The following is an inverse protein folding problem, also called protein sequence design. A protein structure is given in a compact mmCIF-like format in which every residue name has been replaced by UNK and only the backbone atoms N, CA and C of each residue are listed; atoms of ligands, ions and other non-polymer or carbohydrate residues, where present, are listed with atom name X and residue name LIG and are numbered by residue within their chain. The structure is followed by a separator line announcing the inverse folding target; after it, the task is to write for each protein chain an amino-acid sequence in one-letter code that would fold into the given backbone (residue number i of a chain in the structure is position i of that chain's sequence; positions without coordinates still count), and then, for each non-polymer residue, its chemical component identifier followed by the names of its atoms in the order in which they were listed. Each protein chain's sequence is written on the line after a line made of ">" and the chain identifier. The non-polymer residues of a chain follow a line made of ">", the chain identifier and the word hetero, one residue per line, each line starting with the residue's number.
data_IF_888032047150
#
_entry.id   IF_888032047150
#
_cell.length_a   1.000
_cell.length_b   1.000
_cell.length_c   1.000
_cell.angle_alpha   90.00
_cell.angle_beta   90.00
_cell.angle_gamma   90.00
#
_symmetry.space_group_name_H-M   'P 1'
#
loop_
_entity.id
_entity.type
_entity.pdbx_description
1 polymer ?
#
# COMPACT_ATOMS: atom_id res chain seq x y z
N UNK A 1 40.30 -36.55 53.62
CA UNK A 1 40.34 -36.63 52.30
C UNK A 1 38.89 -36.70 51.71
N UNK A 2 38.46 -36.00 51.58
CA UNK A 2 36.59 -36.19 50.69
C UNK A 2 36.77 -35.22 49.77
N UNK A 3 36.99 -35.73 48.24
CA UNK A 3 37.03 -35.08 46.93
C UNK A 3 35.35 -34.82 46.71
N UNK A 4 34.79 -33.75 46.63
CA UNK A 4 33.65 -32.58 46.14
C UNK A 4 34.17 -32.51 44.82
N UNK A 5 32.78 -33.31 43.85
CA UNK A 5 33.35 -33.28 42.12
C UNK A 5 32.38 -32.61 42.10
N UNK A 6 32.21 -31.22 41.75
CA UNK A 6 31.17 -30.70 40.58
C UNK A 6 30.61 -30.95 39.56
N UNK A 7 29.24 -31.55 39.87
CA UNK A 7 28.65 -31.42 38.66
C UNK A 7 28.64 -30.35 37.53
N UNK A 8 29.10 -30.72 36.50
CA UNK A 8 29.45 -29.69 35.12
C UNK A 8 27.94 -29.31 34.46
N UNK A 9 27.21 -27.84 34.55
CA UNK A 9 26.24 -28.01 34.09
C UNK A 9 26.72 -27.58 33.07
N UNK A 10 25.79 -28.13 31.62
CA UNK A 10 25.81 -28.11 30.38
C UNK A 10 24.95 -26.92 30.04
N UNK A 11 25.89 -25.61 29.73
CA UNK A 11 24.83 -24.45 29.34
C UNK A 11 24.47 -24.75 27.59
N UNK A 12 23.16 -24.57 27.34
CA UNK A 12 23.14 -24.71 25.80
C UNK A 12 22.13 -23.51 25.46
N UNK A 13 23.74 -22.57 24.98
CA UNK A 13 23.18 -21.45 24.39
C UNK A 13 22.29 -21.21 23.19
N UNK A 14 20.81 -21.45 23.52
CA UNK A 14 20.22 -21.13 21.84
C UNK A 14 20.29 -19.72 21.45
N UNK A 15 21.10 -19.25 20.59
CA UNK A 15 21.15 -18.09 20.20
C UNK A 15 20.19 -17.82 18.97
N UNK A 16 18.94 -17.25 19.16
CA UNK A 16 17.62 -16.77 19.16
C UNK A 16 18.34 -15.91 18.25
N UNK A 17 18.90 -16.36 16.82
CA UNK A 17 18.73 -15.04 15.83
C UNK A 17 17.32 -14.82 15.02
N UNK A 18 16.73 -13.86 15.83
CA UNK A 18 15.59 -12.70 15.91
C UNK A 18 15.83 -12.53 14.39
N UNK A 19 15.58 -13.39 13.64
CA UNK A 19 14.66 -13.00 12.32
C UNK A 19 13.28 -11.98 12.11
N UNK A 20 14.02 -10.47 12.65
CA UNK A 20 12.69 -9.55 12.03
C UNK A 20 12.38 -9.65 10.98
N UNK A 21 11.19 -10.75 10.36
CA UNK A 21 10.29 -10.88 9.94
C UNK A 21 9.58 -10.03 9.51
N UNK A 22 10.26 -8.98 8.41
CA UNK A 22 8.94 -8.09 7.93
C UNK A 22 7.26 -8.44 7.80
N UNK A 23 6.75 -8.32 8.60
CA UNK A 23 4.93 -8.67 8.44
C UNK A 23 4.94 -7.91 7.07
N UNK A 24 4.29 -8.44 5.99
CA UNK A 24 3.77 -7.69 4.70
C UNK A 24 2.50 -7.14 5.18
N UNK A 25 2.24 -6.07 4.96
CA UNK A 25 1.34 -5.21 5.02
C UNK A 25 0.12 -5.29 3.59
N UNK A 26 0.45 -5.74 2.30
CA UNK A 26 -0.47 -6.42 1.47
C UNK A 26 -1.19 -7.50 1.62
N UNK A 27 -2.06 -7.56 0.93
CA UNK A 27 -2.66 -8.66 0.71
C UNK A 27 -2.67 -9.41 -0.53
N UNK A 28 -2.63 -10.66 -1.41
CA UNK A 28 -3.08 -11.08 -2.33
C UNK A 28 -4.54 -11.26 -2.53
N UNK A 29 -5.08 -11.45 -4.01
CA UNK A 29 -6.46 -11.90 -4.48
C UNK A 29 -6.28 -13.10 -4.34
N UNK A 30 -7.55 -13.77 -3.91
CA UNK A 30 -7.81 -15.04 -3.97
C UNK A 30 -9.32 -15.17 -4.51
N UNK A 31 -9.16 -16.05 -6.12
CA UNK A 31 -10.14 -16.10 -6.98
C UNK A 31 -11.16 -16.75 -6.31
N UNK A 32 -11.12 -17.73 -5.91
CA UNK A 32 -12.00 -18.84 -4.66
C UNK A 32 -13.06 -17.76 -3.74
N UNK A 33 -12.16 -16.81 -3.24
CA UNK A 33 -13.05 -16.16 -2.17
C UNK A 33 -13.52 -14.69 -2.59
N UNK A 34 -12.75 -14.46 -3.50
CA UNK A 34 -13.70 -12.94 -4.23
C UNK A 34 -13.59 -11.59 -3.38
N UNK A 35 -14.19 -10.69 -3.81
CA UNK A 35 -14.17 -9.75 -3.29
C UNK A 35 -14.92 -9.07 -2.34
N UNK A 36 -15.14 -9.06 -1.21
CA UNK A 36 -16.24 -8.43 -0.52
C UNK A 36 -16.93 -7.30 -0.66
N UNK A 37 -18.50 -7.27 -0.35
CA UNK A 37 -19.54 -6.18 -1.03
C UNK A 37 -18.48 -5.03 -0.15
N UNK A 38 -18.46 -4.44 -0.74
CA UNK A 38 -17.98 -2.50 -0.19
C UNK A 38 -18.76 -1.20 -1.23
N UNK A 39 -18.53 -0.18 -0.47
CA UNK A 39 -19.06 0.93 -1.23
C UNK A 39 -18.01 1.81 -1.30
N UNK A 40 -18.04 3.29 -1.50
CA UNK A 40 -17.49 4.20 -1.56
C UNK A 40 -17.28 5.16 -0.39
N UNK A 41 -18.26 4.46 0.94
CA UNK A 41 -18.28 5.16 1.82
C UNK A 41 -17.13 4.77 3.05
N UNK A 42 -17.10 3.43 2.68
CA UNK A 42 -15.99 2.26 3.13
C UNK A 42 -14.51 3.16 3.05
N UNK A 43 -14.71 3.51 2.08
CA UNK A 43 -13.10 4.42 1.96
C UNK A 43 -13.11 5.87 1.72
N UNK A 44 -13.87 6.54 2.65
CA UNK A 44 -14.04 8.04 2.66
C UNK A 44 -13.10 8.49 2.96
N UNK A 45 -12.66 7.87 4.16
CA UNK A 45 -11.43 8.38 4.72
C UNK A 45 -10.31 8.78 4.20
N UNK A 46 -10.12 8.28 3.08
CA UNK A 46 -8.72 8.33 2.48
C UNK A 46 -9.10 10.24 1.44
N UNK A 47 -10.09 10.78 1.57
CA UNK A 47 -10.28 12.13 1.07
C UNK A 47 -8.70 12.86 1.57
N UNK A 48 -8.77 13.55 -0.08
CA UNK A 48 -7.44 15.06 1.13
C UNK A 48 -6.43 14.78 -0.09
N UNK A 49 -5.42 16.05 0.36
CA UNK A 49 -4.35 16.66 -0.52
C UNK A 49 -3.56 16.05 0.69
N UNK A 50 -2.24 14.99 -0.43
CA UNK A 50 -1.72 14.46 0.72
C UNK A 50 -0.06 14.39 0.42
N UNK A 51 1.04 14.62 1.39
CA UNK A 51 2.17 14.91 0.28
C UNK A 51 3.17 13.99 1.50
N UNK A 52 4.18 13.63 1.21
CA UNK A 52 5.25 12.77 1.72
C UNK A 52 6.13 12.27 1.16
N UNK A 53 7.57 11.80 1.64
CA UNK A 53 8.82 11.33 0.90
C UNK A 53 9.01 9.95 1.01
N UNK A 54 9.11 9.79 -0.38
CA UNK A 54 9.40 8.33 -0.55
C UNK A 54 10.02 8.12 -2.33
N UNK A 55 10.75 7.65 -2.38
CA UNK A 55 11.59 7.20 -4.61
C UNK A 55 12.68 8.40 -4.40
N UNK A 56 12.66 8.54 -3.17
CA UNK A 56 14.09 9.59 -3.19
C UNK A 56 13.84 10.81 -3.28
N UNK A 57 12.58 11.23 -3.05
CA UNK A 57 11.75 12.66 -3.56
C UNK A 57 10.36 12.82 -2.44
N UNK A 58 9.96 13.88 -3.14
CA UNK A 58 8.94 14.46 -2.46
C UNK A 58 7.47 13.83 -3.31
N UNK A 59 6.56 13.30 -3.02
CA UNK A 59 5.09 12.71 -3.48
C UNK A 59 4.24 13.62 -2.80
N UNK A 60 3.27 13.50 -4.04
CA UNK A 60 1.88 14.62 -3.63
C UNK A 60 0.45 13.57 -3.84
N UNK A 61 -0.51 13.59 -3.68
CA UNK A 61 -1.33 12.71 -3.77
C UNK A 61 -2.77 13.03 -3.24
N UNK A 62 -3.83 13.21 -4.32
CA UNK A 62 -4.80 13.89 -3.85
C UNK A 62 -6.06 12.95 -4.51
N UNK A 63 -7.08 13.02 -3.61
CA UNK A 63 -8.57 11.97 -3.18
C UNK A 63 -9.65 12.96 -4.02
N UNK A 64 -10.24 12.78 -4.54
CA UNK A 64 -11.65 13.54 -4.74
C UNK A 64 -12.49 13.09 -3.37
N UNK A 65 -13.75 14.03 -3.17
CA UNK A 65 -14.74 13.40 -2.69
C UNK A 65 -15.53 11.92 -3.74
N UNK A 66 -16.31 11.10 -2.88
CA UNK A 66 -17.18 10.48 -4.20
C UNK A 66 -18.09 11.07 -4.48
N UNK A 67 -18.08 11.02 -6.19
CA UNK A 67 -19.16 11.87 -6.68
C UNK A 67 -19.78 10.63 -7.79
N UNK A 68 -21.23 10.08 -8.07
CA UNK A 68 -21.39 9.08 -8.23
C UNK A 68 -21.01 7.75 -8.29
N UNK A 69 -20.38 6.88 -8.81
CA UNK A 69 -19.73 5.46 -8.32
C UNK A 69 -18.27 5.52 -8.31
N UNK A 70 -17.74 7.03 -8.48
CA UNK A 70 -15.83 7.05 -8.52
C UNK A 70 -15.67 8.11 -7.28
N UNK A 71 -14.14 7.98 -6.70
CA UNK A 71 -13.65 9.14 -6.24
C UNK A 71 -11.80 8.85 -6.98
N UNK A 72 -11.75 9.77 -7.88
CA UNK A 72 -10.51 9.90 -8.67
C UNK A 72 -9.52 10.29 -7.65
N UNK A 73 -8.61 10.12 -8.01
CA UNK A 73 -7.11 10.44 -7.84
C UNK A 73 -6.45 10.80 -8.65
N UNK A 74 -5.16 11.64 -8.01
CA UNK A 74 -3.89 12.16 -8.94
C UNK A 74 -2.50 11.83 -7.94
N UNK A 75 -2.02 11.43 -8.55
CA UNK A 75 -0.41 11.04 -7.80
C UNK A 75 1.07 11.91 -8.92
N UNK A 76 2.01 12.51 -8.23
CA UNK A 76 2.96 13.32 -9.01
C UNK A 76 4.15 12.77 -7.65
N UNK A 77 5.71 12.57 -8.44
CA UNK A 77 6.57 12.46 -7.46
C UNK A 77 7.96 13.33 -8.63
N UNK A 78 8.08 13.79 -7.41
CA UNK A 78 9.29 15.20 -7.76
C UNK A 78 10.67 14.56 -7.28
N UNK A 79 12.11 14.66 -8.02
CA UNK A 79 12.76 14.63 -7.09
C UNK A 79 13.86 16.13 -7.92
N UNK A 80 14.89 16.45 -6.77
CA UNK A 80 15.67 17.27 -7.87
C UNK A 80 14.71 18.01 -8.18
N UNK A 81 13.39 19.07 -8.19
CA UNK A 81 13.08 19.95 -8.52
C UNK A 81 12.22 19.51 -10.14
N UNK A 82 12.25 18.43 -10.26
CA UNK A 82 11.45 17.83 -11.86
C UNK A 82 10.58 16.77 -11.68
N UNK A 83 9.59 16.92 -11.94
CA UNK A 83 8.63 15.93 -12.05
C UNK A 83 9.27 14.53 -12.79
N UNK A 84 9.38 13.40 -12.16
CA UNK A 84 9.48 12.03 -12.37
C UNK A 84 8.39 11.45 -13.03
N UNK A 85 7.05 11.18 -12.58
CA UNK A 85 6.22 10.44 -13.19
C UNK A 85 5.42 10.94 -12.23
N UNK A 86 3.77 10.83 -12.81
CA UNK A 86 2.33 10.67 -12.21
C UNK A 86 2.12 9.81 -12.53
N UNK A 87 0.23 9.39 -11.54
CA UNK A 87 -0.21 8.66 -11.80
C UNK A 87 -1.63 9.21 -11.71
N UNK A 88 -2.66 8.96 -12.39
CA UNK A 88 -4.21 9.30 -12.65
C UNK A 88 -4.86 7.84 -12.43
N UNK A 89 -5.87 7.70 -11.39
CA UNK A 89 -7.06 6.87 -11.37
C UNK A 89 -8.04 7.01 -10.39
N UNK A 90 -8.66 5.87 -9.75
CA UNK A 90 -10.15 5.94 -9.07
C UNK A 90 -9.80 5.07 -8.37
N UNK A 91 -10.87 4.64 -7.73
CA UNK A 91 -11.94 3.56 -6.70
C UNK A 91 -13.63 3.68 -6.95
N UNK A 92 -13.87 2.86 -7.80
CA UNK A 92 -15.00 2.80 -8.72
C UNK A 92 -15.87 1.15 -7.62
N UNK A 93 -17.42 1.98 -7.55
CA UNK A 93 -17.98 0.78 -6.92
C UNK A 93 -18.34 0.24 -8.91
N UNK A 94 -17.81 -1.38 -8.63
CA UNK A 94 -18.27 -2.09 -9.53
C UNK A 94 -18.87 -3.64 -9.08
N UNK A 95 -19.89 -4.08 -9.58
CA UNK A 95 -20.35 -5.39 -9.02
C UNK A 95 -20.58 -5.33 -7.89
N UNK A 96 -21.28 -3.97 -7.21
CA UNK A 96 -21.42 -4.00 -5.62
C UNK A 96 -20.10 -4.16 -4.89
N UNK A 97 -18.89 -3.88 -5.07
CA UNK A 97 -17.49 -4.30 -4.44
C UNK A 97 -16.84 -2.62 -5.29
N UNK A 98 -15.34 -2.66 -4.68
CA UNK A 98 -14.78 -2.46 -5.01
C UNK A 98 -13.62 -2.22 -5.75
N UNK A 99 -13.12 -1.63 -7.01
CA UNK A 99 -12.11 -1.86 -7.86
C UNK A 99 -10.97 -0.28 -7.83
N UNK A 100 -9.69 -0.54 -7.26
CA UNK A 100 -8.94 0.63 -7.32
C UNK A 100 -8.36 0.65 -8.88
N UNK A 101 -8.35 1.24 -9.69
CA UNK A 101 -7.41 0.97 -10.85
C UNK A 101 -6.42 2.76 -11.32
N UNK A 102 -5.51 2.53 -11.81
CA UNK A 102 -4.46 3.77 -12.40
C UNK A 102 -4.10 3.51 -13.48
N UNK A 103 -3.44 4.45 -13.98
CA UNK A 103 -2.16 4.50 -15.51
C UNK A 103 -0.97 5.41 -14.97
N UNK A 104 0.25 5.38 -15.44
CA UNK A 104 1.13 5.80 -15.03
C UNK A 104 1.57 6.99 -16.23
N UNK A 105 2.02 7.89 -15.99
CA UNK A 105 2.55 9.12 -16.78
C UNK A 105 3.96 9.29 -16.61
N UNK A 106 5.20 9.88 -17.36
CA UNK A 106 6.35 10.16 -17.89
C UNK A 106 5.94 11.58 -17.37
N UNK A 107 7.02 12.31 -17.08
CA UNK A 107 6.76 14.09 -16.78
C UNK A 107 6.47 14.91 -18.08
N UNK A 108 6.30 14.37 -19.28
CA UNK A 108 5.77 15.10 -20.36
C UNK A 108 4.68 14.17 -20.68
N UNK A 109 4.01 13.70 -19.94
CA UNK A 109 2.26 12.65 -19.73
C UNK A 109 2.37 11.58 -21.03
N UNK A 110 3.41 11.36 -21.33
CA UNK A 110 3.31 10.04 -22.00
C UNK A 110 3.16 8.33 -21.20
N UNK A 111 2.06 7.77 -21.71
CA UNK A 111 1.50 6.91 -20.61
C UNK A 111 2.51 5.82 -20.41
N UNK A 112 2.74 4.83 -19.61
CA UNK A 112 3.58 3.91 -19.88
C UNK A 112 2.80 2.35 -20.15
N UNK A 113 1.50 2.69 -19.81
CA UNK A 113 0.01 1.21 -19.90
C UNK A 113 0.23 1.62 -21.23
N UNK A 114 -0.49 0.66 -22.12
CA UNK A 114 -1.21 1.01 -23.65
C UNK A 114 -2.56 1.64 -23.50
N UNK A 115 -3.20 2.55 -24.52
CA UNK A 115 -4.01 3.44 -24.40
C UNK A 115 -5.49 2.87 -23.88
N UNK A 116 -5.86 1.52 -24.04
CA UNK A 116 -6.78 0.81 -23.70
C UNK A 116 -6.44 -0.17 -22.31
N UNK A 117 -5.23 -0.22 -21.83
CA UNK A 117 -5.28 -0.92 -20.36
C UNK A 117 -4.57 0.09 -19.45
N UNK A 118 -5.39 -0.45 -18.29
CA UNK A 118 -5.37 -0.06 -16.91
C UNK A 118 -4.24 -0.98 -15.67
N UNK A 119 -3.88 -0.52 -15.38
CA UNK A 119 -3.43 -1.17 -13.73
C UNK A 119 -4.73 -1.60 -13.21
N UNK A 120 -5.25 -2.68 -12.14
CA UNK A 120 -6.25 -2.93 -11.98
C UNK A 120 -6.29 -3.54 -10.69
N UNK A 121 -6.64 -3.25 -9.29
CA UNK A 121 -6.13 -4.28 -8.23
C UNK A 121 -7.58 -3.93 -7.32
N UNK A 122 -7.96 -5.47 -7.37
CA UNK A 122 -9.22 -6.14 -7.01
C UNK A 122 -9.21 -6.00 -5.31
N UNK A 123 -10.38 -5.61 -4.90
CA UNK A 123 -10.66 -5.60 -3.43
C UNK A 123 -10.79 -6.77 -2.84
N UNK A 124 -9.68 -6.88 -2.13
CA UNK A 124 -9.05 -8.00 -1.01
C UNK A 124 -9.95 -8.08 0.51
N UNK A 125 -10.22 -7.17 1.27
CA UNK A 125 -10.46 -7.02 2.19
C UNK A 125 -10.61 -5.05 3.01
N UNK A 126 -11.59 -5.24 3.67
CA UNK A 126 -11.96 -3.63 4.15
C UNK A 126 -12.11 -4.29 5.76
N UNK A 127 -11.77 -3.18 6.63
CA UNK A 127 -11.71 -2.24 7.95
C UNK A 127 -11.88 -1.08 8.27
N UNK A 128 -12.19 -0.82 9.67
CA UNK A 128 -12.09 0.60 9.92
C UNK A 128 -10.95 1.66 9.57
N UNK A 129 -9.66 0.70 9.75
CA UNK A 129 -8.47 1.28 10.12
C UNK A 129 -7.53 0.76 8.14
N UNK A 130 -8.02 -0.05 7.08
CA UNK A 130 -7.09 -0.69 6.23
C UNK A 130 -7.79 -0.88 5.27
N UNK A 131 -8.06 -0.26 4.06
CA UNK A 131 -8.05 -1.25 2.91
C UNK A 131 -6.93 -1.88 1.76
N UNK A 132 -7.48 -2.82 1.81
CA UNK A 132 -6.73 -4.00 1.16
C UNK A 132 -7.11 -4.40 -0.35
N UNK A 133 -6.59 -3.81 -1.38
CA UNK A 133 -6.72 -4.30 -2.61
C UNK A 133 -5.82 -5.15 -3.24
N UNK A 134 -5.37 -5.95 -4.07
CA UNK A 134 -4.53 -7.11 -4.04
C UNK A 134 -3.05 -6.08 -4.49
N UNK A 135 -2.39 -6.61 -3.69
CA UNK A 135 -0.81 -6.24 -3.23
C UNK A 135 -1.01 -4.47 -2.78
N UNK A 136 -1.87 -4.10 -2.37
CA UNK A 136 -2.17 -2.60 -2.57
C UNK A 136 -2.67 -2.09 -1.14
N UNK A 137 -2.18 -1.79 -0.03
CA UNK A 137 -2.84 -1.07 1.29
C UNK A 137 -3.06 -0.04 1.49
N UNK A 138 -4.24 0.39 1.81
CA UNK A 138 -4.15 2.10 2.42
C UNK A 138 -4.42 1.60 3.64
N UNK A 139 -3.75 2.24 4.74
CA UNK A 139 -3.64 2.51 6.00
C UNK A 139 -4.09 3.69 6.93
N UNK A 140 -5.16 3.48 7.30
CA UNK A 140 -5.24 5.01 8.28
C UNK A 140 -4.67 4.70 9.73
N UNK A 141 -3.99 5.84 9.87
CA UNK A 141 -2.58 6.35 11.22
C UNK A 141 -3.47 6.93 11.97
N UNK A 142 -4.06 8.88 11.45
CA UNK A 142 -5.32 9.61 11.68
C UNK A 142 -6.36 10.20 11.08
N UNK A 143 -7.21 11.31 10.79
CA UNK A 143 -7.40 12.03 10.19
C UNK A 143 -6.49 12.44 9.01
N UNK A 144 -5.27 12.96 10.07
CA UNK A 144 -4.00 13.79 9.04
C UNK A 144 -3.05 13.15 8.97
N UNK A 145 -3.23 11.70 8.87
CA UNK A 145 -1.77 10.62 8.15
C UNK A 145 -2.09 9.19 8.09
N UNK A 146 -1.88 8.86 6.77
CA UNK A 146 -2.30 7.59 6.02
C UNK A 146 -0.62 7.19 5.83
N UNK A 147 -0.68 5.49 5.44
CA UNK A 147 0.00 4.53 4.79
C UNK A 147 -0.43 4.48 3.81
N UNK A 148 0.31 4.43 2.54
CA UNK A 148 0.06 3.32 1.56
C UNK A 148 1.29 2.40 1.39
N UNK A 149 1.14 1.03 0.87
CA UNK A 149 1.81 -0.34 0.79
C UNK A 149 1.41 -0.94 -0.53
N UNK A 150 2.51 -0.69 -1.57
CA UNK A 150 1.97 -1.38 -2.55
C UNK A 150 3.61 -2.15 -3.28
N UNK A 151 3.04 -3.40 -3.74
CA UNK A 151 4.37 -4.76 -4.50
C UNK A 151 4.74 -3.88 -5.49
N UNK A 152 5.34 -3.73 -5.35
CA UNK A 152 6.28 -3.64 -7.04
C UNK A 152 6.41 -4.30 -7.69
N UNK A 153 5.24 -4.69 -8.92
CA UNK A 153 6.15 -5.59 -9.73
C UNK A 153 7.17 -6.53 -10.28
N UNK A 154 8.07 -5.81 -10.58
CA UNK A 154 9.36 -5.72 -10.99
C UNK A 154 10.60 -6.42 -10.11
N UNK A 155 10.26 -6.28 -8.84
CA UNK A 155 11.47 -6.73 -7.75
C UNK A 155 10.47 -7.56 -6.83
N UNK A 156 9.26 -7.63 -6.94
CA UNK A 156 8.59 -8.35 -5.93
C UNK A 156 8.10 -7.93 -4.43
N UNK A 157 9.04 -6.53 -4.00
CA UNK A 157 9.09 -5.82 -2.99
C UNK A 157 8.27 -5.05 -2.62
N UNK A 158 7.71 -5.15 -1.75
CA UNK A 158 6.49 -4.10 -0.88
C UNK A 158 7.18 -3.01 -0.42
N UNK A 159 6.74 -1.58 -1.08
CA UNK A 159 7.05 -0.30 -0.55
C UNK A 159 5.95 0.70 0.14
N UNK A 160 6.56 1.25 0.99
CA UNK A 160 5.98 1.92 1.90
C UNK A 160 5.73 3.67 1.33
N UNK A 161 4.65 3.89 1.75
CA UNK A 161 4.90 5.91 0.99
C UNK A 161 3.79 5.72 2.94
N UNK A 162 4.25 7.31 3.72
CA UNK A 162 3.91 8.26 4.33
C UNK A 162 3.43 9.18 4.15
N UNK A 163 1.68 9.55 4.33
CA UNK A 163 1.34 10.32 4.00
C UNK A 163 0.65 11.25 4.48
N UNK A 164 0.74 12.77 4.61
CA UNK A 164 0.09 14.26 6.17
C UNK A 164 -0.50 14.66 5.28
N UNK A 165 -1.97 15.47 5.49
CA UNK A 165 -2.43 16.60 4.74
C UNK A 165 -1.92 17.76 5.40
#
# INVERSE_FOLDING_TARGET
>A
MKKSIFQKSIYFLLFICSFSAYGQNTLNYNDEKGSPKATLQDVKWIVGNWTGEALGGICQETWSEPIGNSMMFNFKLVVDGKVVFYELGHIIEKDKTLLLQLKHFDGELKGWEKVEVSENFRLVKVTPMHVYFDKFTFEKISDNEINLYVVFEDSGKEMKFNFKK
#
